data_IF_967521817393
#
_entry.id   IF_967521817393
#
_cell.length_a   1.000
_cell.length_b   1.000
_cell.length_c   1.000
_cell.angle_alpha   90.00
_cell.angle_beta   90.00
_cell.angle_gamma   90.00
#
_symmetry.space_group_name_H-M   'P 1'
#
loop_
_entity.id
_entity.type
_entity.pdbx_description
1 polymer ?
#
# COMPACT_ATOMS: atom_id res chain seq x y z
N UNK A 1 52.36 -26.61 7.90
CA UNK A 1 51.19 -25.00 8.09
C UNK A 1 51.97 -24.19 7.59
N UNK A 2 51.15 -23.69 6.83
CA UNK A 2 51.08 -22.02 6.36
C UNK A 2 50.83 -21.22 7.62
N UNK A 3 51.62 -20.32 7.69
CA UNK A 3 51.28 -19.39 8.84
C UNK A 3 50.35 -18.43 8.25
N UNK A 4 49.35 -17.81 8.36
CA UNK A 4 48.70 -16.92 8.22
C UNK A 4 49.47 -15.23 8.48
N UNK A 5 49.49 -14.78 7.77
CA UNK A 5 50.37 -13.44 7.86
C UNK A 5 49.32 -12.69 8.03
N UNK A 6 49.70 -12.05 9.43
CA UNK A 6 48.11 -10.84 9.78
C UNK A 6 48.46 -9.83 8.88
N UNK A 7 48.08 -9.13 8.00
CA UNK A 7 47.85 -7.47 7.08
C UNK A 7 47.31 -7.19 8.43
N UNK A 8 48.26 -5.92 8.58
CA UNK A 8 48.09 -4.71 9.57
C UNK A 8 47.02 -3.58 8.56
N UNK A 9 45.52 -4.24 8.92
CA UNK A 9 44.61 -3.13 7.92
C UNK A 9 44.27 -1.96 9.27
N UNK A 10 45.07 -0.53 8.66
CA UNK A 10 44.54 0.43 9.42
C UNK A 10 43.26 0.09 9.96
N UNK A 11 43.01 0.05 11.20
CA UNK A 11 41.60 -0.20 12.37
C UNK A 11 40.93 1.47 11.73
N UNK A 12 39.96 1.50 11.15
CA UNK A 12 39.61 3.17 10.73
C UNK A 12 38.44 3.25 12.17
N UNK A 13 39.07 4.76 12.43
CA UNK A 13 38.40 5.66 13.70
C UNK A 13 37.12 6.35 13.50
N UNK A 14 36.69 6.35 14.59
CA UNK A 14 35.44 7.84 14.36
C UNK A 14 35.40 8.37 15.73
N UNK A 15 35.16 9.49 15.46
CA UNK A 15 34.83 10.21 16.69
C UNK A 15 33.25 10.43 17.21
N UNK A 16 33.37 10.16 18.99
CA UNK A 16 32.39 10.25 19.40
C UNK A 16 31.76 11.77 19.94
N UNK A 17 30.53 12.47 18.94
CA UNK A 17 30.28 13.31 19.88
C UNK A 17 30.05 13.78 20.94
N UNK A 18 29.93 12.86 21.94
CA UNK A 18 29.56 13.21 23.34
C UNK A 18 31.15 13.21 24.21
N UNK A 19 31.68 12.30 23.81
CA UNK A 19 33.16 12.75 24.87
C UNK A 19 34.64 13.16 23.70
N UNK A 20 33.77 13.45 22.62
CA UNK A 20 34.96 14.16 21.94
C UNK A 20 36.44 13.32 21.52
N UNK A 21 36.54 12.14 21.62
CA UNK A 21 37.50 10.85 21.86
C UNK A 21 37.57 9.79 20.87
N UNK A 22 38.56 9.78 19.69
CA UNK A 22 38.28 8.95 18.80
C UNK A 22 38.25 8.08 19.03
N UNK A 23 37.64 6.54 19.03
CA UNK A 23 37.46 4.93 19.13
C UNK A 23 37.63 4.30 17.54
N UNK A 24 38.05 3.47 17.91
CA UNK A 24 37.74 2.03 16.51
C UNK A 24 36.36 1.61 15.88
N UNK A 25 36.08 1.60 15.19
CA UNK A 25 34.81 1.72 14.41
C UNK A 25 34.47 -0.08 15.02
N UNK A 26 35.64 -1.21 15.13
CA UNK A 26 35.33 -2.46 15.38
C UNK A 26 34.54 -2.65 16.82
N UNK A 27 35.31 -2.08 17.83
CA UNK A 27 34.37 -2.06 19.16
C UNK A 27 34.01 -1.20 20.05
N UNK A 28 34.39 0.16 19.27
CA UNK A 28 34.38 1.55 20.04
C UNK A 28 32.48 1.76 20.08
N UNK A 29 31.81 1.54 18.89
CA UNK A 29 30.07 1.87 18.58
C UNK A 29 29.88 0.58 18.32
N UNK A 30 28.07 1.00 18.67
CA UNK A 30 27.26 -0.29 18.10
C UNK A 30 27.16 -1.05 16.68
N UNK A 31 27.10 -1.59 16.21
CA UNK A 31 26.83 -1.59 14.93
C UNK A 31 24.99 -1.45 14.63
N UNK A 32 24.77 -1.08 13.79
CA UNK A 32 23.49 -0.38 13.26
C UNK A 32 23.20 -0.96 11.84
N UNK A 33 21.84 -1.81 11.53
CA UNK A 33 21.62 -1.64 10.10
C UNK A 33 20.15 -0.70 9.74
N UNK A 34 20.11 0.18 10.64
CA UNK A 34 19.27 1.70 10.23
C UNK A 34 20.00 2.07 8.52
N UNK A 35 19.25 2.47 8.01
CA UNK A 35 19.39 2.97 7.09
C UNK A 35 20.34 5.04 7.54
N UNK A 36 20.10 4.92 8.66
CA UNK A 36 20.68 6.15 9.00
C UNK A 36 22.08 6.28 9.23
N UNK A 37 22.72 5.16 9.11
CA UNK A 37 23.99 4.83 9.88
C UNK A 37 24.91 3.53 8.55
N UNK A 38 23.96 3.60 7.18
CA UNK A 38 24.59 2.96 6.51
C UNK A 38 26.14 3.21 5.64
N UNK A 39 26.82 4.47 5.98
CA UNK A 39 27.86 4.71 5.71
C UNK A 39 28.82 3.98 6.72
N UNK A 40 28.81 4.29 7.62
CA UNK A 40 29.63 3.50 9.19
C UNK A 40 29.70 2.19 9.40
N UNK A 41 27.77 2.09 8.74
CA UNK A 41 27.82 0.53 9.73
C UNK A 41 27.61 0.46 10.99
N UNK A 42 27.95 1.53 11.73
CA UNK A 42 27.88 1.50 13.17
C UNK A 42 27.34 3.24 13.98
N UNK A 43 26.75 3.23 14.75
CA UNK A 43 25.89 4.10 15.57
C UNK A 43 27.12 5.27 15.72
N UNK A 44 26.47 6.56 15.82
CA UNK A 44 27.46 7.79 16.00
C UNK A 44 28.23 7.77 17.51
N UNK A 45 27.23 7.71 18.60
CA UNK A 45 28.16 7.48 19.98
C UNK A 45 28.70 6.17 20.63
N UNK A 46 29.90 6.69 20.90
CA UNK A 46 30.57 5.24 21.62
C UNK A 46 30.00 4.22 23.06
N UNK A 47 30.10 3.19 22.92
CA UNK A 47 29.54 2.20 23.91
C UNK A 47 29.86 2.49 24.75
N UNK A 48 30.71 3.80 25.57
CA UNK A 48 30.70 3.92 27.11
C UNK A 48 29.63 5.24 27.26
N UNK A 49 29.58 6.01 26.47
CA UNK A 49 29.02 7.43 26.24
C UNK A 49 27.22 6.64 26.34
N UNK A 50 26.96 5.42 25.48
CA UNK A 50 25.51 5.09 25.61
C UNK A 50 25.33 4.46 27.01
N UNK A 51 26.60 3.99 27.44
CA UNK A 51 26.43 3.05 28.46
C UNK A 51 26.40 4.17 30.00
N UNK A 52 26.78 5.07 30.27
CA UNK A 52 26.74 6.22 31.09
C UNK A 52 25.43 7.30 30.75
N UNK A 53 25.25 7.28 29.47
CA UNK A 53 24.02 7.71 29.02
C UNK A 53 22.66 7.46 29.46
N UNK A 54 22.55 6.09 29.71
CA UNK A 54 21.35 5.36 30.46
C UNK A 54 21.51 4.83 31.88
N UNK A 55 22.37 4.90 32.22
CA UNK A 55 22.63 4.16 33.88
C UNK A 55 22.70 5.82 34.66
N UNK A 56 22.07 5.47 35.88
CA UNK A 56 21.95 6.88 36.90
C UNK A 56 23.09 6.62 37.49
N UNK A 57 23.56 7.53 38.68
CA UNK A 57 24.69 7.90 39.37
C UNK A 57 24.95 6.81 40.50
N UNK A 58 23.14 6.38 40.63
CA UNK A 58 23.94 4.88 41.90
C UNK A 58 24.24 3.79 40.81
N UNK A 59 23.93 3.76 39.85
CA UNK A 59 24.32 2.51 38.82
C UNK A 59 23.04 1.34 37.81
N UNK A 60 22.21 2.27 38.72
CA UNK A 60 21.34 1.30 38.33
C UNK A 60 20.48 1.85 36.87
N UNK A 61 19.93 1.52 36.15
CA UNK A 61 19.21 1.66 34.69
C UNK A 61 18.15 2.46 35.32
N UNK A 62 17.88 3.75 34.49
CA UNK A 62 17.21 4.27 34.01
C UNK A 62 15.86 4.02 32.89
N UNK A 63 15.14 3.99 33.30
CA UNK A 63 14.03 3.32 32.17
C UNK A 63 13.70 4.56 30.78
N UNK A 64 13.49 5.86 31.59
CA UNK A 64 13.38 6.60 30.66
C UNK A 64 14.84 7.40 29.92
N UNK A 65 15.59 7.17 30.48
CA UNK A 65 17.20 7.16 29.60
C UNK A 65 17.70 6.05 28.84
N UNK A 66 16.96 4.78 29.01
CA UNK A 66 17.09 4.05 27.64
C UNK A 66 16.13 4.19 26.56
N UNK A 67 14.86 4.74 27.05
CA UNK A 67 14.59 4.62 25.81
C UNK A 67 14.71 5.97 25.20
N UNK A 68 15.26 6.70 25.70
CA UNK A 68 15.40 8.02 24.60
C UNK A 68 16.77 7.96 24.39
N UNK A 69 17.65 7.14 24.58
CA UNK A 69 19.03 6.49 24.10
C UNK A 69 18.65 5.66 22.94
N UNK A 70 18.06 4.53 22.94
CA UNK A 70 17.19 3.43 21.94
C UNK A 70 16.73 4.46 20.74
N UNK A 71 15.79 5.48 21.37
CA UNK A 71 14.94 6.39 19.98
C UNK A 71 16.52 6.94 19.49
N UNK A 72 16.85 7.91 19.82
CA UNK A 72 17.96 8.47 19.57
C UNK A 72 19.15 7.90 18.53
N UNK A 73 19.23 6.58 19.04
CA UNK A 73 20.20 5.74 18.23
C UNK A 73 19.78 4.63 17.28
N UNK A 74 18.91 5.19 16.95
CA UNK A 74 17.37 4.55 16.06
C UNK A 74 17.43 2.91 16.14
N UNK A 75 17.87 2.37 17.58
CA UNK A 75 17.78 0.60 17.75
C UNK A 75 16.26 0.43 18.63
N UNK A 76 16.72 -0.71 18.07
CA UNK A 76 14.56 -1.62 18.88
C UNK A 76 15.01 -1.26 20.52
N UNK A 77 13.70 -1.07 20.88
CA UNK A 77 13.58 -1.01 22.33
C UNK A 77 12.71 -2.58 22.53
N UNK A 78 13.28 -3.34 23.93
CA UNK A 78 12.60 -4.52 24.18
C UNK A 78 13.06 -4.99 25.17
N UNK A 79 12.35 -4.79 25.80
CA UNK A 79 12.15 -5.19 27.87
C UNK A 79 12.18 -6.95 27.99
N UNK A 80 12.09 -7.42 27.46
CA UNK A 80 12.58 -8.91 27.26
C UNK A 80 13.78 -9.20 26.86
N UNK A 81 14.55 -8.28 26.20
CA UNK A 81 15.82 -8.74 26.49
C UNK A 81 16.82 -7.93 26.98
N UNK A 82 16.30 -7.18 27.67
CA UNK A 82 16.68 -6.31 28.89
C UNK A 82 16.84 -7.18 30.26
N UNK A 83 15.74 -7.62 30.01
CA UNK A 83 15.08 -8.49 31.24
C UNK A 83 16.16 -9.92 31.21
N UNK A 84 16.19 -9.98 29.92
CA UNK A 84 16.91 -11.72 29.33
C UNK A 84 19.04 -11.32 30.08
N UNK A 85 19.38 -9.79 29.66
CA UNK A 85 20.71 -9.30 29.79
C UNK A 85 20.68 -9.26 31.48
N UNK A 86 19.68 -9.26 32.30
CA UNK A 86 19.37 -9.12 34.10
C UNK A 86 19.70 -10.57 33.97
N UNK A 87 18.83 -11.12 33.56
CA UNK A 87 19.23 -12.81 34.19
C UNK A 87 20.40 -13.74 34.13
N UNK A 88 20.71 -13.21 32.65
CA UNK A 88 22.60 -13.58 31.86
C UNK A 88 23.08 -13.27 33.29
N UNK A 89 23.18 -11.56 33.68
CA UNK A 89 24.29 -11.21 34.59
C UNK A 89 24.11 -11.85 36.11
N UNK A 90 22.94 -11.89 36.27
CA UNK A 90 22.46 -12.87 37.61
C UNK A 90 22.96 -14.42 38.02
N UNK A 91 23.16 -15.04 36.76
CA UNK A 91 23.01 -16.25 36.25
C UNK A 91 24.92 -16.77 36.16
N UNK A 92 25.61 -15.54 36.16
CA UNK A 92 27.36 -15.31 36.31
C UNK A 92 27.76 -14.77 37.13
N UNK A 93 27.14 -13.92 37.91
CA UNK A 93 27.47 -13.70 39.56
C UNK A 93 26.11 -13.62 40.41
N UNK A 94 25.88 -15.16 40.87
CA UNK A 94 24.77 -15.49 41.78
C UNK A 94 25.35 -15.50 43.26
N UNK A 95 26.71 -15.07 43.53
CA UNK A 95 26.91 -14.57 44.79
C UNK A 95 26.65 -13.21 45.13
N UNK A 96 26.47 -12.52 44.49
CA UNK A 96 25.75 -11.44 44.53
C UNK A 96 24.52 -11.14 44.88
N UNK A 97 23.99 -10.05 45.23
CA UNK A 97 22.62 -9.63 45.83
C UNK A 97 21.71 -9.41 44.80
N UNK A 98 20.52 -9.28 44.88
CA UNK A 98 19.30 -8.84 43.55
C UNK A 98 19.88 -7.31 43.61
N UNK A 99 19.97 -6.43 44.67
CA UNK A 99 20.18 -5.10 44.56
C UNK A 99 21.62 -4.39 44.07
N UNK A 100 23.17 -5.30 44.51
CA UNK A 100 24.09 -5.20 43.92
C UNK A 100 24.27 -5.53 42.32
N UNK A 101 23.33 -6.58 42.23
CA UNK A 101 23.28 -7.03 40.82
C UNK A 101 22.92 -5.18 39.97
N UNK A 102 21.76 -4.89 40.15
CA UNK A 102 20.67 -4.11 39.69
C UNK A 102 21.74 -2.75 39.66
N UNK A 103 22.55 -2.53 40.89
CA UNK A 103 23.74 -0.99 40.41
C UNK A 103 24.74 -1.65 39.58
N UNK A 104 24.76 -2.82 38.76
CA UNK A 104 25.74 -2.99 37.69
C UNK A 104 25.07 -2.92 36.59
N UNK A 105 24.36 -1.73 36.31
CA UNK A 105 23.58 -1.14 35.16
C UNK A 105 24.33 -0.60 33.93
N UNK A 106 25.68 -0.86 33.88
CA UNK A 106 26.48 -0.62 32.66
C UNK A 106 26.87 -1.88 31.60
N UNK A 107 27.22 -2.81 32.66
CA UNK A 107 27.22 -4.50 32.62
C UNK A 107 26.33 -4.89 31.54
N UNK A 108 24.85 -4.79 32.24
CA UNK A 108 23.47 -5.34 32.21
C UNK A 108 22.79 -4.75 30.57
N UNK A 109 23.23 -3.26 30.44
CA UNK A 109 23.27 -2.67 29.61
C UNK A 109 23.95 -3.00 28.14
N UNK A 110 24.89 -3.82 28.13
CA UNK A 110 26.09 -3.92 27.29
C UNK A 110 25.69 -5.37 27.04
N UNK A 111 25.05 -6.41 27.71
CA UNK A 111 24.76 -7.85 27.43
C UNK A 111 23.17 -7.49 26.61
N UNK A 112 22.32 -6.39 26.63
CA UNK A 112 21.03 -5.91 26.37
C UNK A 112 21.44 -5.49 24.46
N UNK A 113 22.16 -4.66 24.55
CA UNK A 113 22.93 -4.01 23.41
C UNK A 113 23.57 -5.49 22.88
N UNK A 114 23.79 -6.10 23.17
CA UNK A 114 24.22 -7.60 22.74
C UNK A 114 23.00 -8.36 21.96
N UNK A 115 22.24 -8.85 22.79
CA UNK A 115 20.91 -8.89 22.32
C UNK A 115 19.99 -8.34 21.48
N UNK A 116 20.11 -7.14 21.21
CA UNK A 116 19.48 -6.39 20.03
C UNK A 116 20.30 -6.51 19.01
N UNK A 117 21.34 -7.35 19.04
CA UNK A 117 22.37 -7.69 17.50
C UNK A 117 22.10 -8.73 17.02
N UNK A 118 21.43 -9.71 18.13
CA UNK A 118 20.83 -11.13 17.70
C UNK A 118 19.95 -10.88 16.01
N UNK A 119 19.74 -12.07 15.65
CA UNK A 119 19.24 -12.33 14.20
C UNK A 119 17.74 -11.93 13.91
N UNK A 120 17.26 -12.34 14.77
CA UNK A 120 15.65 -11.78 15.48
C UNK A 120 15.33 -10.15 15.35
N UNK A 121 16.36 -9.15 15.78
CA UNK A 121 16.24 -7.68 16.06
C UNK A 121 17.31 -6.99 15.21
N UNK A 122 18.36 -7.76 15.01
CA UNK A 122 19.62 -6.52 14.17
C UNK A 122 18.84 -5.69 13.12
N UNK A 123 18.37 -5.65 12.47
CA UNK A 123 17.51 -5.28 11.19
C UNK A 123 16.34 -4.49 12.03
N UNK A 124 15.75 -4.79 13.38
CA UNK A 124 14.70 -3.78 13.51
C UNK A 124 15.02 -2.08 14.12
N UNK A 125 14.50 -1.57 13.84
CA UNK A 125 14.50 -0.15 14.29
C UNK A 125 13.68 0.15 15.66
N UNK A 126 13.53 1.91 16.34
CA UNK A 126 12.78 1.95 17.29
C UNK A 126 11.38 1.93 16.83
N UNK A 127 10.69 2.50 15.50
CA UNK A 127 9.61 2.06 15.53
C UNK A 127 8.97 0.97 15.30
N UNK A 128 9.35 0.35 14.88
CA UNK A 128 9.10 -1.63 15.14
C UNK A 128 9.13 -1.98 16.32
N UNK A 129 9.95 -1.62 16.97
CA UNK A 129 9.76 -2.02 18.51
C UNK A 129 8.56 -1.65 19.09
N UNK A 130 8.25 -0.30 18.95
CA UNK A 130 7.00 0.38 19.23
C UNK A 130 6.15 -0.42 18.97
N UNK A 131 5.66 -0.52 17.57
CA UNK A 131 4.66 -1.38 17.00
C UNK A 131 4.32 -3.02 17.49
N UNK A 132 6.01 -3.12 17.94
CA UNK A 132 5.82 -4.69 18.94
C UNK A 132 5.17 -4.19 20.43
N UNK A 133 4.80 -3.50 20.81
CA UNK A 133 4.70 -2.76 22.48
C UNK A 133 6.08 -3.15 23.27
N UNK A 134 6.93 -2.69 22.61
CA UNK A 134 8.73 -3.23 23.37
C UNK A 134 8.96 -4.60 23.79
N UNK A 135 8.29 -5.56 23.48
CA UNK A 135 8.43 -7.13 23.99
C UNK A 135 8.34 -8.00 22.26
N UNK A 136 8.83 -9.02 22.12
CA UNK A 136 8.67 -10.01 21.51
C UNK A 136 7.96 -11.16 21.04
N UNK A 137 6.70 -10.51 19.94
CA UNK A 137 5.43 -11.58 20.05
C UNK A 137 6.18 -13.36 19.55
N UNK A 138 6.89 -13.76 18.88
CA UNK A 138 7.59 -14.81 18.57
C UNK A 138 8.55 -15.16 19.44
N UNK A 139 8.87 -14.91 21.13
CA UNK A 139 9.72 -15.70 21.92
C UNK A 139 8.91 -16.98 22.41
N UNK A 140 9.80 -17.84 22.87
CA UNK A 140 9.22 -18.88 23.41
C UNK A 140 9.40 -18.84 24.95
N UNK A 141 8.84 -17.22 25.52
CA UNK A 141 9.05 -17.04 26.60
C UNK A 141 6.47 -17.27 26.79
N UNK A 142 6.61 -17.53 27.86
CA UNK A 142 5.68 -17.59 28.23
C UNK A 142 4.68 -16.50 28.34
N UNK A 143 3.78 -16.60 27.80
CA UNK A 143 2.47 -15.02 28.75
C UNK A 143 2.48 -14.63 29.43
N UNK A 144 2.08 -15.24 30.80
CA UNK A 144 2.60 -14.84 32.02
C UNK A 144 3.88 -14.35 32.13
N UNK A 145 5.11 -14.96 32.28
CA UNK A 145 6.42 -13.78 31.88
C UNK A 145 6.56 -12.68 31.30
N UNK A 146 5.96 -12.55 29.99
CA UNK A 146 5.74 -11.68 29.01
C UNK A 146 5.09 -10.33 29.38
N UNK A 147 3.61 -10.74 30.24
CA UNK A 147 3.04 -9.84 31.18
C UNK A 147 3.85 -9.35 32.47
N UNK A 148 4.87 -10.11 33.32
CA UNK A 148 5.41 -10.18 34.28
C UNK A 148 6.60 -8.76 33.80
N UNK A 149 7.43 -9.01 32.95
CA UNK A 149 8.16 -8.35 32.27
C UNK A 149 7.42 -6.70 31.59
N UNK A 150 5.73 -7.07 31.36
CA UNK A 150 5.81 -5.20 30.94
C UNK A 150 5.47 -4.62 32.01
N UNK A 151 4.77 -5.34 32.97
CA UNK A 151 4.28 -4.32 34.55
C UNK A 151 5.34 -4.34 34.93
N UNK A 152 6.89 -4.62 35.03
CA UNK A 152 8.08 -4.44 35.56
C UNK A 152 8.70 -3.39 35.35
N UNK A 153 8.42 -3.29 33.56
CA UNK A 153 9.57 -2.15 33.06
C UNK A 153 8.39 -1.06 32.46
N UNK A 154 6.96 -1.22 31.63
CA UNK A 154 6.18 -0.69 31.12
C UNK A 154 5.34 0.22 32.59
N UNK A 155 5.34 -0.44 33.24
CA UNK A 155 3.83 -0.44 34.40
C UNK A 155 4.80 1.24 35.01
N UNK A 156 3.74 1.87 35.10
CA UNK A 156 3.92 3.53 35.29
C UNK A 156 4.86 3.84 36.55
N UNK A 157 6.07 4.06 36.29
CA UNK A 157 6.79 4.27 37.46
C UNK A 157 5.96 5.88 38.23
N UNK A 158 5.98 6.14 39.33
CA UNK A 158 5.78 7.42 39.89
C UNK A 158 5.89 8.60 39.70
N UNK A 159 6.98 8.59 39.00
CA UNK A 159 7.13 9.92 38.07
C UNK A 159 6.33 10.31 36.78
N UNK A 160 5.87 9.39 36.22
CA UNK A 160 5.37 9.42 34.86
C UNK A 160 3.68 10.05 35.45
N UNK A 161 3.63 10.02 36.32
CA UNK A 161 2.05 10.66 37.65
C UNK A 161 2.20 12.78 37.19
N UNK A 162 3.22 13.00 36.85
CA UNK A 162 2.94 14.22 37.64
C UNK A 162 3.24 15.49 35.58
N UNK A 163 3.23 14.30 34.43
CA UNK A 163 2.59 15.58 33.52
C UNK A 163 1.14 15.04 32.97
N UNK A 164 0.59 14.03 33.89
CA UNK A 164 -0.80 14.02 33.29
C UNK A 164 -1.58 14.18 34.27
N UNK A 165 -1.67 15.34 35.25
CA UNK A 165 -2.77 15.96 36.08
C UNK A 165 -4.35 16.68 34.83
N UNK A 166 -4.76 15.10 34.53
CA UNK A 166 -6.39 15.22 34.70
C UNK A 166 -7.03 14.18 34.32
N UNK A 167 -7.20 13.22 35.59
CA UNK A 167 -8.08 12.54 35.90
C UNK A 167 -8.30 11.77 37.16
N UNK A 168 -8.64 12.43 38.13
CA UNK A 168 -8.68 11.65 39.52
C UNK A 168 -9.63 10.24 39.69
N UNK A 169 -9.54 9.49 40.24
CA UNK A 169 -10.76 8.49 40.56
C UNK A 169 -9.78 7.81 41.74
N UNK A 170 -10.61 7.63 42.87
CA UNK A 170 -10.91 6.82 43.86
C UNK A 170 -11.43 5.75 43.08
N UNK A 171 -11.14 4.62 43.80
CA UNK A 171 -11.36 3.73 43.47
C UNK A 171 -13.03 3.22 43.76
N UNK A 172 -13.90 3.09 42.66
CA UNK A 172 -15.09 2.72 42.03
C UNK A 172 -15.30 1.61 41.72
N UNK A 173 -15.92 0.40 42.45
CA UNK A 173 -16.47 -0.34 41.52
C UNK A 173 -16.94 -0.11 40.46
N UNK A 174 -16.09 -0.48 39.29
CA UNK A 174 -16.50 -0.11 37.74
C UNK A 174 -17.27 -1.12 37.40
N UNK A 175 -18.70 -0.34 37.14
CA UNK A 175 -20.06 -1.08 36.62
C UNK A 175 -19.44 -0.86 34.77
N UNK A 176 -19.97 -1.50 33.61
CA UNK A 176 -19.51 -1.27 33.17
C UNK A 176 -20.62 0.16 32.16
N UNK A 177 -19.89 0.96 31.72
CA UNK A 177 -20.43 2.73 31.30
C UNK A 177 -21.43 2.21 30.06
N UNK A 178 -22.75 1.63 30.02
CA UNK A 178 -23.55 1.98 29.26
C UNK A 178 -24.37 3.18 28.70
N UNK A 179 -24.08 3.03 27.26
CA UNK A 179 -24.40 4.48 26.32
C UNK A 179 -26.16 4.04 26.61
N UNK A 180 -26.54 5.26 26.59
CA UNK A 180 -28.06 5.18 27.15
C UNK A 180 -28.75 4.64 25.88
N UNK A 181 -29.72 3.65 25.97
CA UNK A 181 -30.05 2.77 24.74
C UNK A 181 -31.29 3.70 24.25
N UNK A 182 -31.80 4.62 24.52
CA UNK A 182 -33.09 5.30 24.50
C UNK A 182 -33.77 5.34 23.59
N UNK A 183 -32.86 5.53 22.36
CA UNK A 183 -32.97 6.07 21.22
C UNK A 183 -32.91 5.70 19.74
N UNK A 184 -32.35 4.83 20.27
CA UNK A 184 -31.90 3.81 18.96
C UNK A 184 -33.34 2.83 18.44
N UNK A 185 -34.08 3.24 17.66
CA UNK A 185 -35.21 2.54 16.52
C UNK A 185 -34.68 1.72 15.28
N UNK A 186 -35.36 0.29 15.67
CA UNK A 186 -34.95 -0.68 14.48
C UNK A 186 -35.68 -0.52 13.75
N UNK A 187 -35.29 -0.21 12.20
CA UNK A 187 -36.06 -0.55 10.79
C UNK A 187 -36.83 -1.39 10.41
N UNK A 188 -37.63 -1.68 9.70
CA UNK A 188 -38.04 -3.12 8.95
C UNK A 188 -36.87 -3.14 8.23
N UNK A 189 -35.83 -2.07 7.16
CA UNK A 189 -34.73 -2.20 6.49
C UNK A 189 -33.91 -3.43 7.04
N UNK A 190 -33.52 -2.83 8.74
CA UNK A 190 -32.09 -2.96 9.28
C UNK A 190 -32.89 -4.53 9.44
N UNK A 191 -33.82 -4.92 9.79
CA UNK A 191 -34.56 -6.57 9.88
C UNK A 191 -34.29 -7.30 9.06
N UNK A 192 -34.94 -7.10 7.77
CA UNK A 192 -34.42 -7.60 6.45
C UNK A 192 -33.16 -8.22 6.04
N UNK A 193 -32.29 -7.16 6.47
CA UNK A 193 -30.74 -6.92 6.21
C UNK A 193 -29.81 -7.99 6.75
N UNK A 194 -30.57 -8.11 8.18
CA UNK A 194 -29.43 -8.74 9.17
C UNK A 194 -30.66 -9.96 9.63
N UNK A 195 -31.65 -10.05 9.60
CA UNK A 195 -32.14 -11.18 10.06
C UNK A 195 -33.28 -11.37 11.19
N UNK A 196 -34.12 -11.86 11.52
CA UNK A 196 -34.97 -11.86 12.98
C UNK A 196 -33.59 -12.55 13.72
N UNK A 197 -34.96 -11.85 15.27
CA UNK A 197 -34.03 -12.70 16.83
C UNK A 197 -33.01 -12.27 17.13
N UNK A 198 -32.59 -10.50 16.59
CA UNK A 198 -31.21 -9.96 17.17
C UNK A 198 -32.09 -9.24 18.51
N UNK A 199 -31.18 -8.23 19.65
CA UNK A 199 -31.45 -7.43 20.56
C UNK A 199 -31.28 -6.52 19.90
N UNK A 200 -32.00 -5.37 20.52
CA UNK A 200 -32.01 -4.11 19.82
C UNK A 200 -30.66 -3.33 20.08
N UNK A 201 -30.09 -3.65 20.49
CA UNK A 201 -28.33 -3.31 21.17
C UNK A 201 -27.61 -3.90 20.13
N UNK A 202 -27.75 -5.07 19.43
CA UNK A 202 -26.96 -6.20 18.61
C UNK A 202 -27.64 -5.09 17.42
N UNK A 203 -28.20 -4.95 16.86
CA UNK A 203 -28.91 -4.29 15.82
C UNK A 203 -28.18 -3.00 15.38
N UNK A 204 -28.19 -2.19 16.47
CA UNK A 204 -27.22 -1.16 16.67
C UNK A 204 -25.84 -1.35 16.54
N UNK A 205 -25.17 -2.26 16.90
CA UNK A 205 -23.70 -2.90 16.94
C UNK A 205 -23.56 -2.92 15.09
N UNK A 206 -24.50 -3.74 14.98
CA UNK A 206 -24.50 -4.00 13.82
C UNK A 206 -24.43 -3.31 12.71
N UNK A 207 -25.66 -2.39 12.76
CA UNK A 207 -25.95 -1.36 11.59
C UNK A 207 -24.89 -0.34 11.50
N UNK A 208 -23.79 0.34 12.89
CA UNK A 208 -23.20 0.77 13.24
C UNK A 208 -21.88 0.66 12.05
N UNK A 209 -21.74 -0.97 12.52
CA UNK A 209 -20.43 -1.33 12.06
C UNK A 209 -20.46 -1.69 10.17
N UNK A 210 -21.49 -2.34 9.75
CA UNK A 210 -22.15 -2.45 8.24
C UNK A 210 -21.79 -0.84 7.73
N UNK A 211 -22.32 0.00 7.86
CA UNK A 211 -22.31 1.60 7.75
C UNK A 211 -20.55 1.83 7.67
N UNK A 212 -19.82 2.11 8.51
CA UNK A 212 -18.35 2.12 8.31
C UNK A 212 -17.38 0.85 7.54
N UNK A 213 -17.86 0.22 7.23
CA UNK A 213 -16.94 -0.78 6.41
C UNK A 213 -17.53 -0.35 5.12
N UNK A 214 -19.21 -0.46 5.04
CA UNK A 214 -19.03 0.17 3.57
C UNK A 214 -18.65 1.90 3.07
N UNK A 215 -18.08 2.59 4.08
CA UNK A 215 -17.55 3.31 3.81
C UNK A 215 -16.40 3.66 3.06
N UNK A 216 -16.02 2.52 3.20
CA UNK A 216 -14.37 2.13 2.10
C UNK A 216 -14.46 1.04 1.97
N UNK A 217 -15.23 0.52 1.30
CA UNK A 217 -15.69 -0.81 0.60
C UNK A 217 -16.70 -0.90 -0.77
N UNK A 218 -16.59 -1.24 -1.83
CA UNK A 218 -17.06 -0.89 -2.76
C UNK A 218 -18.37 -2.60 -3.16
N UNK A 219 -19.24 -2.52 -2.72
CA UNK A 219 -20.18 -3.69 -2.58
C UNK A 219 -20.68 -3.79 -4.74
N UNK A 220 -19.89 -5.01 -5.26
CA UNK A 220 -19.60 -5.21 -6.26
C UNK A 220 -21.19 -5.84 -6.75
N UNK A 221 -21.39 -6.76 -6.11
CA UNK A 221 -22.29 -8.22 -5.89
C UNK A 221 -23.48 -8.51 -5.19
N UNK A 222 -24.17 -8.95 -4.91
CA UNK A 222 -25.04 -9.04 -3.61
C UNK A 222 -24.37 -10.42 -2.83
N UNK A 223 -23.58 -11.17 -3.70
CA UNK A 223 -22.83 -12.25 -2.88
C UNK A 223 -22.13 -11.19 -2.24
N UNK A 224 -21.38 -10.33 -2.39
CA UNK A 224 -20.38 -9.81 -1.41
C UNK A 224 -21.51 -8.80 -0.29
N UNK A 225 -22.69 -8.15 -0.44
CA UNK A 225 -23.28 -8.18 0.54
C UNK A 225 -23.99 -9.09 1.43
N UNK A 226 -24.18 -9.94 0.79
CA UNK A 226 -24.57 -11.38 2.15
C UNK A 226 -23.25 -11.49 2.96
N UNK A 227 -22.19 -12.14 2.63
CA UNK A 227 -20.69 -12.21 2.83
C UNK A 227 -20.49 -11.20 4.05
N UNK A 228 -20.87 -10.11 3.63
CA UNK A 228 -20.54 -8.83 4.21
C UNK A 228 -21.48 -8.46 5.66
N UNK A 229 -22.69 -8.58 5.36
CA UNK A 229 -23.80 -9.07 6.58
C UNK A 229 -23.29 -10.01 7.54
N UNK A 230 -23.09 -11.28 7.19
CA UNK A 230 -22.41 -12.22 7.76
C UNK A 230 -21.52 -12.21 8.17
N UNK A 231 -20.40 -11.38 8.20
CA UNK A 231 -19.27 -11.08 8.45
C UNK A 231 -19.71 -10.19 10.13
N UNK A 232 -20.25 -8.77 9.52
CA UNK A 232 -20.42 -8.13 10.34
C UNK A 232 -21.50 -8.76 11.71
N UNK A 233 -22.39 -9.65 11.65
CA UNK A 233 -23.15 -10.35 12.47
C UNK A 233 -21.82 -11.46 13.04
N UNK A 234 -21.13 -12.03 13.14
CA UNK A 234 -20.11 -12.62 13.74
C UNK A 234 -18.97 -11.79 14.40
N UNK A 235 -18.61 -10.66 13.45
CA UNK A 235 -17.82 -9.44 14.36
C UNK A 235 -18.68 -9.09 15.85
N UNK A 236 -20.08 -8.68 15.60
CA UNK A 236 -20.96 -7.93 16.93
C UNK A 236 -21.07 -9.08 17.83
N UNK A 237 -21.26 -10.47 17.08
CA UNK A 237 -20.93 -11.43 18.65
C UNK A 237 -19.63 -11.84 19.05
N UNK A 238 -18.86 -11.53 18.68
CA UNK A 238 -17.26 -12.25 19.00
C UNK A 238 -17.20 -10.81 20.20
N UNK A 239 -17.24 -9.26 19.89
CA UNK A 239 -17.53 -7.72 20.42
C UNK A 239 -18.36 -8.44 22.24
N UNK A 240 -19.34 -8.90 21.79
CA UNK A 240 -20.22 -8.97 22.64
C UNK A 240 -19.84 -10.17 23.68
N UNK A 241 -19.24 -11.42 23.17
CA UNK A 241 -19.10 -12.95 24.39
C UNK A 241 -17.47 -11.82 24.65
N UNK A 242 -16.54 -11.69 23.94
CA UNK A 242 -15.68 -10.61 24.95
C UNK A 242 -15.72 -9.89 26.08
N UNK A 243 -16.99 -8.90 25.64
CA UNK A 243 -17.23 -7.98 26.58
C UNK A 243 -17.97 -8.73 28.02
N UNK A 244 -18.34 -9.97 27.93
CA UNK A 244 -19.28 -10.98 28.37
C UNK A 244 -18.12 -11.92 29.44
N UNK A 245 -16.85 -11.70 29.12
CA UNK A 245 -15.70 -12.63 29.28
C UNK A 245 -15.56 -13.89 28.78
N UNK A 246 -16.59 -14.69 27.92
CA UNK A 246 -16.42 -15.84 27.59
C UNK A 246 -15.40 -16.09 26.35
N UNK A 247 -14.47 -16.47 26.99
CA UNK A 247 -13.12 -16.22 25.83
C UNK A 247 -13.60 -17.38 24.93
N UNK A 248 -14.30 -18.12 25.02
CA UNK A 248 -13.53 -19.81 24.47
C UNK A 248 -15.01 -19.24 22.90
N UNK A 249 -16.08 -18.79 23.69
CA UNK A 249 -17.19 -18.62 22.38
C UNK A 249 -16.15 -17.23 21.47
N UNK A 250 -15.67 -16.61 22.47
CA UNK A 250 -15.51 -15.36 21.39
C UNK A 250 -14.56 -15.52 20.23
N UNK A 251 -13.48 -17.01 20.89
CA UNK A 251 -12.20 -17.66 19.75
C UNK A 251 -13.08 -18.41 18.47
N UNK A 252 -14.61 -18.55 19.42
CA UNK A 252 -15.34 -19.23 17.79
C UNK A 252 -16.01 -18.54 16.56
N UNK A 253 -16.52 -17.03 17.62
CA UNK A 253 -17.16 -16.28 16.88
C UNK A 253 -16.05 -15.25 15.58
N UNK A 254 -15.10 -15.23 16.58
CA UNK A 254 -13.13 -14.58 15.83
C UNK A 254 -13.52 -15.66 14.58
N UNK A 255 -13.17 -17.21 14.32
CA UNK A 255 -12.77 -18.04 13.41
C UNK A 255 -13.83 -17.76 12.46
N UNK A 256 -15.41 -17.92 13.35
CA UNK A 256 -16.50 -17.79 11.55
C UNK A 256 -16.14 -16.30 11.05
N UNK A 257 -15.92 -15.06 11.95
CA UNK A 257 -15.71 -13.94 11.24
C UNK A 257 -14.71 -13.85 10.41
N UNK A 258 -13.73 -14.45 10.37
CA UNK A 258 -12.59 -14.70 9.63
C UNK A 258 -12.73 -15.23 8.30
N UNK A 259 -13.20 -16.09 8.87
CA UNK A 259 -14.05 -17.43 7.11
C UNK A 259 -14.82 -16.13 6.50
N UNK A 260 -15.94 -15.79 7.31
CA UNK A 260 -16.76 -15.02 5.84
C UNK A 260 -15.82 -13.82 5.64
N UNK A 261 -14.97 -13.09 6.12
CA UNK A 261 -14.37 -11.84 5.61
C UNK A 261 -13.02 -11.79 4.45
N UNK A 262 -12.54 -13.68 4.65
CA UNK A 262 -12.27 -14.18 3.79
C UNK A 262 -13.07 -14.28 2.21
N UNK A 263 -14.06 -14.57 2.51
CA UNK A 263 -14.97 -15.15 1.55
C UNK A 263 -16.18 -13.84 1.14
N UNK A 264 -15.82 -12.66 1.78
CA UNK A 264 -16.22 -11.42 1.16
C UNK A 264 -15.07 -10.60 0.57
N UNK A 265 -14.13 -11.09 0.53
CA UNK A 265 -12.17 -10.87 0.33
C UNK A 265 -12.46 -8.88 1.11
N UNK A 266 -12.75 -9.07 2.28
CA UNK A 266 -12.62 -8.02 3.47
C UNK A 266 -11.20 -8.42 4.09
N UNK A 267 -10.34 -9.08 3.45
CA UNK A 267 -8.75 -8.93 4.30
C UNK A 267 -7.84 -8.90 3.51
N UNK A 268 -6.94 -8.54 4.27
CA UNK A 268 -5.14 -7.29 3.63
C UNK A 268 -4.96 -8.16 2.70
N UNK A 269 -4.97 -9.52 3.43
CA UNK A 269 -3.78 -10.65 1.77
C UNK A 269 -4.82 -10.98 0.60
N UNK A 270 -6.24 -10.72 0.58
CA UNK A 270 -7.20 -10.38 -0.31
C UNK A 270 -7.16 -9.28 -1.31
N UNK A 271 -6.69 -8.18 -0.61
CA UNK A 271 -6.83 -7.03 -1.31
C UNK A 271 -5.61 -7.01 -2.31
N UNK A 272 -5.63 -7.37 -3.14
CA UNK A 272 -4.52 -7.34 -4.72
C UNK A 272 -4.05 -5.29 -4.26
N UNK A 273 -3.29 -5.19 -5.09
CA UNK A 273 -2.45 -3.88 -5.05
C UNK A 273 -3.34 -3.18 -5.93
N UNK A 274 -4.10 -3.77 -6.73
CA UNK A 274 -5.39 -3.87 -7.18
C UNK A 274 -6.76 -2.63 -6.63
N UNK A 275 -7.22 -3.41 -5.42
CA UNK A 275 -7.88 -2.98 -4.77
C UNK A 275 -7.72 -1.56 -3.64
N UNK A 276 -6.35 -1.61 -3.19
CA UNK A 276 -5.88 -0.61 -2.43
C UNK A 276 -5.46 0.64 -3.18
N UNK A 277 -5.47 0.64 -4.41
CA UNK A 277 -5.10 1.58 -5.24
C UNK A 277 -6.25 2.33 -6.15
N UNK A 278 -7.88 1.35 -5.78
CA UNK A 278 -8.90 2.37 -6.20
C UNK A 278 -8.99 2.81 -7.71
N UNK A 279 -7.80 1.70 -8.56
CA UNK A 279 -7.52 2.58 -10.30
C UNK A 279 -6.84 1.07 -10.97
N UNK A 280 -7.15 0.74 -11.35
CA UNK A 280 -6.17 -0.21 -12.96
C UNK A 280 -4.88 -0.16 -12.41
N UNK A 281 -4.86 -1.83 -12.86
CA UNK A 281 -3.00 -2.01 -12.40
C UNK A 281 -2.06 -2.43 -13.45
N UNK A 282 -2.49 -1.79 -14.73
CA UNK A 282 -1.72 -1.91 -15.48
C UNK A 282 -1.90 -1.01 -17.05
N UNK A 283 -1.29 -0.38 -18.11
CA UNK A 283 -1.74 0.49 -18.91
C UNK A 283 -2.54 -0.56 -19.69
N UNK A 284 -2.35 -1.92 -19.15
CA UNK A 284 -2.86 -2.81 -20.70
C UNK A 284 -4.67 -2.82 -20.43
N UNK A 285 -4.87 -2.96 -18.72
CA UNK A 285 -6.20 -3.08 -18.17
C UNK A 285 -6.79 -1.21 -17.86
N UNK A 286 -6.15 -0.51 -18.10
CA UNK A 286 -6.40 0.73 -18.87
C UNK A 286 -7.16 1.04 -19.90
N UNK A 287 -6.37 0.32 -20.96
CA UNK A 287 -6.36 0.55 -22.32
C UNK A 287 -7.89 -0.50 -22.72
N UNK A 288 -7.95 -1.86 -21.90
CA UNK A 288 -8.87 -2.73 -21.71
C UNK A 288 -10.37 -1.78 -21.31
N UNK A 289 -10.51 -1.62 -20.15
CA UNK A 289 -11.55 -0.76 -19.61
C UNK A 289 -11.84 0.75 -20.29
N UNK A 290 -10.82 1.04 -21.04
CA UNK A 290 -11.22 2.27 -22.23
C UNK A 290 -11.91 1.97 -23.75
N UNK A 291 -11.54 0.58 -24.05
CA UNK A 291 -12.09 -0.10 -24.98
C UNK A 291 -13.30 -0.38 -24.90
N UNK A 292 -13.66 -0.95 -23.48
CA UNK A 292 -14.77 -1.35 -23.24
C UNK A 292 -15.68 -0.51 -23.05
N UNK A 293 -15.26 0.89 -22.44
CA UNK A 293 -16.07 1.77 -21.82
C UNK A 293 -16.58 2.24 -23.13
N UNK A 294 -17.81 1.90 -23.38
CA UNK A 294 -18.38 2.46 -25.42
C UNK A 294 -18.44 3.50 -25.99
N UNK A 295 -17.79 4.68 -24.86
CA UNK A 295 -18.32 5.99 -25.37
C UNK A 295 -16.74 7.04 -25.50
N UNK A 296 -15.86 6.73 -25.13
CA UNK A 296 -14.93 7.66 -24.56
C UNK A 296 -13.93 7.90 -25.66
N UNK A 297 -13.31 6.76 -26.38
CA UNK A 297 -12.42 7.12 -27.56
C UNK A 297 -13.14 6.84 -29.06
N UNK A 298 -13.17 8.30 -29.88
CA UNK A 298 -13.68 7.78 -31.31
C UNK A 298 -12.49 7.45 -31.70
N UNK A 299 -12.88 5.98 -32.17
CA UNK A 299 -12.45 4.60 -33.07
C UNK A 299 -11.35 4.84 -33.41
N UNK A 300 -10.29 4.16 -33.00
CA UNK A 300 -8.89 4.17 -34.61
C UNK A 300 -9.09 5.41 -35.47
N UNK A 301 -8.26 5.79 -36.19
CA UNK A 301 -8.04 6.77 -36.92
C UNK A 301 -8.84 6.64 -38.41
N UNK A 302 -9.92 6.79 -38.56
CA UNK A 302 -11.09 6.69 -39.53
C UNK A 302 -9.88 7.09 -40.86
N UNK A 303 -9.45 6.13 -41.71
CA UNK A 303 -9.08 6.07 -42.63
C UNK A 303 -9.83 7.63 -43.55
N UNK A 304 -9.30 8.69 -43.27
CA UNK A 304 -9.85 9.89 -43.85
C UNK A 304 -9.97 10.00 -45.39
N UNK A 305 -11.43 9.27 -45.98
CA UNK A 305 -11.16 9.44 -47.92
C UNK A 305 -10.65 10.67 -48.34
N UNK A 306 -9.33 10.35 -49.25
CA UNK A 306 -8.95 11.64 -49.80
C UNK A 306 -9.16 11.65 -50.96
N UNK A 307 -9.52 12.60 -51.83
CA UNK A 307 -9.49 13.04 -53.02
C UNK A 307 -9.04 11.94 -54.34
N UNK A 308 -7.32 11.08 -53.68
CA UNK A 308 -6.68 10.47 -54.20
C UNK A 308 -7.13 8.59 -53.87
N UNK A 309 -8.17 9.11 -52.84
CA UNK A 309 -8.35 7.84 -53.01
C UNK A 309 -9.95 7.20 -54.04
N UNK A 310 -10.38 8.43 -54.77
CA UNK A 310 -11.32 8.00 -55.74
C UNK A 310 -10.91 7.74 -57.09
N UNK A 311 -11.77 7.02 -57.63
CA UNK A 311 -11.23 5.82 -58.74
C UNK A 311 -11.47 7.23 -60.00
N UNK A 312 -12.34 8.41 -60.04
CA UNK A 312 -12.91 8.91 -60.73
C UNK A 312 -11.89 9.93 -61.21
N UNK A 313 -11.54 10.26 -59.79
CA UNK A 313 -9.98 11.14 -59.99
C UNK A 313 -8.43 10.67 -60.74
N UNK A 314 -8.57 9.28 -60.11
CA UNK A 314 -6.99 8.67 -60.11
C UNK A 314 -6.95 8.65 -62.06
N UNK A 315 -8.00 8.01 -62.23
CA UNK A 315 -9.03 8.09 -63.89
C UNK A 315 -8.08 9.44 -64.74
N UNK A 316 -9.10 10.67 -64.49
CA UNK A 316 -8.92 11.84 -64.56
C UNK A 316 -7.27 12.10 -64.51
N UNK A 317 -6.15 12.06 -63.11
CA UNK A 317 -5.04 12.65 -63.53
C UNK A 317 -4.25 11.37 -64.84
N UNK A 318 -4.29 10.38 -64.90
CA UNK A 318 -3.73 9.27 -65.86
C UNK A 318 -4.30 9.65 -67.34
N UNK A 319 -5.32 10.39 -67.90
CA UNK A 319 -5.86 10.69 -68.87
C UNK A 319 -5.47 11.78 -69.56
N UNK A 320 -5.26 12.91 -68.45
CA UNK A 320 -4.43 14.12 -68.88
C UNK A 320 -3.34 14.35 -68.60
N UNK A 321 -2.05 13.04 -67.82
CA UNK A 321 -1.23 12.96 -68.32
C UNK A 321 -0.56 12.74 -69.50
N UNK A 322 -1.61 10.99 -69.76
CA UNK A 322 -1.48 10.85 -71.24
C UNK A 322 -1.81 11.74 -72.19
N UNK A 323 -2.63 12.94 -72.15
CA UNK A 323 -3.39 13.86 -73.13
C UNK A 323 -2.15 15.12 -73.03
N UNK A 324 -1.56 15.23 -71.85
CA UNK A 324 -0.25 16.33 -72.28
C UNK A 324 0.82 15.20 -73.03
N UNK A 325 1.17 14.07 -73.04
CA UNK A 325 2.20 13.00 -73.32
C UNK A 325 1.72 13.60 -75.03
N UNK A 326 0.53 13.11 -75.17
CA UNK A 326 -0.22 13.25 -76.87
C UNK A 326 0.21 14.69 -77.27
N UNK A 327 0.38 16.00 -76.72
CA UNK A 327 -0.17 17.14 -76.73
C UNK A 327 -1.78 17.37 -77.14
N UNK A 328 -2.29 16.80 -76.24
CA UNK A 328 -3.84 17.43 -76.18
C UNK A 328 -4.26 18.12 -75.15
N UNK A 329 -5.35 19.14 -75.31
CA UNK A 329 -5.61 19.88 -74.46
C UNK A 329 -6.52 18.54 -72.87
N UNK A 330 -6.14 19.24 -72.07
CA UNK A 330 -6.24 18.73 -70.30
C UNK A 330 -8.06 18.87 -70.81
N UNK A 331 -8.39 17.28 -70.38
CA UNK A 331 -10.17 16.96 -70.10
C UNK A 331 -10.52 17.67 -68.87
N UNK A 332 -12.13 17.82 -68.57
CA UNK A 332 -12.68 18.50 -67.26
C UNK A 332 -13.08 16.83 -66.84
N UNK A 333 -12.98 17.18 -65.76
CA UNK A 333 -13.00 16.46 -64.44
C UNK A 333 -14.11 15.31 -64.46
N UNK A 334 -15.54 16.37 -64.82
CA UNK A 334 -16.87 16.23 -65.12
C UNK A 334 -16.88 15.39 -66.42
N UNK A 335 -16.48 15.56 -67.20
CA UNK A 335 -16.32 14.10 -68.38
C UNK A 335 -16.18 13.03 -68.31
N UNK A 336 -15.11 12.92 -66.99
CA UNK A 336 -14.39 11.39 -66.53
C UNK A 336 -15.43 10.80 -65.68
N UNK A 337 -15.62 11.62 -64.67
CA UNK A 337 -17.25 11.15 -63.88
C UNK A 337 -18.07 10.88 -64.41
N UNK A 338 -18.91 11.56 -65.32
CA UNK A 338 -19.94 11.18 -66.61
C UNK A 338 -19.80 10.10 -67.05
N UNK A 339 -18.92 9.56 -67.55
CA UNK A 339 -18.36 8.63 -68.22
C UNK A 339 -18.38 7.40 -67.37
N UNK A 340 -17.74 7.54 -65.80
CA UNK A 340 -17.59 6.57 -64.96
C UNK A 340 -18.83 5.78 -64.87
N UNK A 341 -20.00 6.71 -64.38
CA UNK A 341 -21.54 6.40 -64.30
C UNK A 341 -22.23 6.20 -64.80
N UNK A 342 -22.11 6.37 -66.09
CA UNK A 342 -22.77 5.36 -67.48
C UNK A 342 -22.07 3.85 -67.36
N UNK A 343 -21.01 3.93 -66.69
CA UNK A 343 -20.43 2.72 -67.11
C UNK A 343 -20.97 1.51 -66.01
N UNK A 344 -20.60 2.21 -64.40
CA UNK A 344 -21.20 2.02 -63.48
C UNK A 344 -22.44 1.20 -63.77
N UNK A 345 -23.18 2.23 -64.58
CA UNK A 345 -24.88 2.04 -64.36
C UNK A 345 -24.83 0.76 -65.73
N UNK A 346 -24.48 0.65 -66.72
CA UNK A 346 -24.26 -0.46 -67.62
C UNK A 346 -23.82 -1.82 -67.30
N UNK A 347 -23.11 -1.65 -65.84
CA UNK A 347 -22.57 -3.13 -64.77
C UNK A 347 -23.47 -3.60 -64.42
N UNK A 348 -24.45 -2.47 -63.79
CA UNK A 348 -25.14 -3.07 -63.01
C UNK A 348 -26.41 -3.03 -63.56
N UNK A 349 -27.12 -2.56 -64.60
CA UNK A 349 -28.07 -3.18 -65.73
C UNK A 349 -27.47 -4.77 -65.88
N UNK A 350 -26.46 -4.91 -66.23
CA UNK A 350 -26.31 -6.29 -67.13
C UNK A 350 -25.79 -7.20 -65.90
N UNK A 351 -25.30 -7.22 -64.75
CA UNK A 351 -25.05 -8.07 -64.14
C UNK A 351 -25.53 -8.30 -62.67
N UNK A 352 -26.26 -6.84 -62.40
CA UNK A 352 -26.82 -6.64 -60.66
C UNK A 352 -25.12 -6.06 -59.89
N UNK A 353 -25.49 -6.32 -58.35
CA UNK A 353 -24.51 -5.94 -57.75
C UNK A 353 -25.14 -7.03 -56.34
N UNK A 354 -24.89 -8.54 -57.08
CA UNK A 354 -24.58 -9.49 -56.15
C UNK A 354 -23.66 -9.01 -54.38
N UNK A 355 -23.03 -8.07 -54.56
CA UNK A 355 -21.83 -8.56 -53.66
C UNK A 355 -21.72 -6.99 -53.28
N UNK A 356 -22.75 -6.40 -52.97
CA UNK A 356 -22.90 -5.17 -52.63
C UNK A 356 -21.41 -4.13 -52.76
N UNK A 357 -20.83 -3.81 -54.32
CA UNK A 357 -19.49 -3.33 -54.77
C UNK A 357 -19.62 -2.04 -54.51
N UNK A 358 -20.58 -1.15 -55.23
CA UNK A 358 -21.01 0.24 -54.72
C UNK A 358 -22.14 0.47 -53.91
N UNK A 359 -22.49 0.07 -52.98
CA UNK A 359 -23.72 -0.01 -52.07
C UNK A 359 -22.50 1.24 -51.19
N UNK A 360 -21.59 1.24 -50.63
CA UNK A 360 -20.83 1.68 -49.54
C UNK A 360 -19.48 2.85 -50.29
N UNK A 361 -19.62 3.01 -51.94
CA UNK A 361 -18.98 4.01 -52.39
C UNK A 361 -18.84 5.52 -52.15
N UNK A 362 -17.90 5.91 -51.78
CA UNK A 362 -17.55 6.98 -50.84
C UNK A 362 -18.11 8.36 -52.29
N UNK A 363 -17.42 7.69 -53.37
CA UNK A 363 -16.61 8.17 -54.78
C UNK A 363 -17.71 9.64 -54.76
N UNK A 364 -19.24 8.98 -55.23
CA UNK A 364 -20.03 10.24 -55.74
C UNK A 364 -20.20 11.40 -54.91
N UNK A 365 -20.47 10.99 -53.64
CA UNK A 365 -20.91 12.03 -52.11
C UNK A 365 -19.45 12.81 -51.95
N UNK A 366 -18.37 12.65 -52.79
CA UNK A 366 -16.92 13.20 -52.59
C UNK A 366 -16.44 13.97 -53.72
N UNK A 367 -17.44 13.97 -54.42
CA UNK A 367 -17.26 15.13 -55.96
C UNK A 367 -17.02 16.42 -55.17
N UNK A 368 -18.39 17.02 -54.85
CA UNK A 368 -17.96 18.44 -54.41
C UNK A 368 -16.45 18.86 -53.53
N UNK A 369 -16.07 17.81 -52.85
CA UNK A 369 -15.33 17.77 -52.10
C UNK A 369 -14.00 17.74 -53.20
N UNK A 370 -13.77 16.83 -54.20
CA UNK A 370 -12.28 16.96 -55.00
C UNK A 370 -12.94 18.11 -56.33
N UNK A 371 -13.62 18.46 -56.62
CA UNK A 371 -13.98 20.07 -57.35
C UNK A 371 -13.11 20.74 -56.94
N UNK A 372 -13.28 21.34 -55.47
CA UNK A 372 -12.73 22.35 -54.84
C UNK A 372 -11.19 22.03 -54.56
N UNK A 373 -10.77 21.05 -54.60
CA UNK A 373 -9.57 20.63 -54.24
C UNK A 373 -8.83 20.60 -55.81
N UNK A 374 -9.33 20.54 -56.95
CA UNK A 374 -9.01 20.55 -58.44
C UNK A 374 -8.78 22.39 -58.53
N UNK A 375 -9.70 22.75 -57.78
CA UNK A 375 -9.60 24.36 -57.90
C UNK A 375 -8.73 24.96 -57.34
N UNK A 376 -7.30 24.34 -57.20
CA UNK A 376 -6.34 24.76 -56.38
C UNK A 376 -5.87 26.56 -56.18
N UNK A 377 -5.24 27.58 -55.42
CA UNK A 377 -5.41 28.83 -55.54
C UNK A 377 -4.05 29.26 -56.94
N UNK A 378 -4.62 29.97 -57.19
CA UNK A 378 -3.24 30.77 -58.73
C UNK A 378 -1.78 30.42 -57.88
N UNK A 379 -1.28 30.52 -56.61
CA UNK A 379 -0.47 30.53 -56.03
C UNK A 379 0.60 29.12 -56.28
N UNK A 380 -0.05 27.39 -56.22
CA UNK A 380 0.32 26.36 -56.77
C UNK A 380 1.16 26.50 -58.11
N UNK A 381 0.93 27.47 -59.14
CA UNK A 381 1.71 27.53 -60.21
C UNK A 381 3.36 28.29 -60.27
N UNK A 382 3.62 28.35 -59.37
CA UNK A 382 5.16 29.30 -59.29
C UNK A 382 6.17 28.18 -58.99
N UNK A 383 5.97 27.44 -59.82
CA UNK A 383 7.37 26.25 -59.91
C UNK A 383 7.67 26.15 -61.04
N UNK A 384 7.69 27.34 -62.41
CA UNK A 384 8.49 27.26 -63.28
C UNK A 384 9.96 28.40 -63.17
N UNK A 385 10.87 27.97 -63.73
CA UNK A 385 12.05 28.46 -63.78
C UNK A 385 11.75 29.17 -64.79
#
# INVERSE_FOLDING_TARGET
MPKRSHKNDKVAKKICPICKKEKPLKSGFYKSSSPLYQADGCVPICTACVKNGIVNEDGTINKNKMKNMCQRLDKPLYWDDLESGYSQYKKEHSFLSDDEIAKKGKEIVALYFKNVMLRQTRNKNFAESEKDGYIHNNSNVTKAEKDRIAKKYMGASAEDIASKEQTTHHPIEEKPIRSDDSEFNVTQDMINLFGEGYTRTEYKHMHRKYNDIKMNYSIQTNLHQEALVTYVRFKVKEELATAKGDVQEAQKWWAAAQDAADKAKLTPKQLTQADLQGGINSFSEIFKAVEQAIDVIPILPQFKFRPNDALDFNIWCYINYARELQGLPQCEYEDVYKFYDKKKQEYIEQYGDPYGIFDDDPTEKNRPSIEKFIVLPKDYKDGDD
#
